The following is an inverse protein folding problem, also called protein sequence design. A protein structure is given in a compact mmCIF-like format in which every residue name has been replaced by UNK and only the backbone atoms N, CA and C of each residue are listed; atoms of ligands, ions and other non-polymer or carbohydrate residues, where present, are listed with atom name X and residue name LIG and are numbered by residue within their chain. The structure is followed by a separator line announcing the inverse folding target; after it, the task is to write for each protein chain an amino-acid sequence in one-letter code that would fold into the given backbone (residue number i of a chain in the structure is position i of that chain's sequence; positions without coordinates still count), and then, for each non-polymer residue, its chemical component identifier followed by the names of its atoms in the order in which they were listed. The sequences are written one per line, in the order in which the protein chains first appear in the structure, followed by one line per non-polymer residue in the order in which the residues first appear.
data_IF_353230039169
#
_entry.id   IF_353230039169
#
_cell.length_a   1.000
_cell.length_b   1.000
_cell.length_c   1.000
_cell.angle_alpha   90.00
_cell.angle_beta   90.00
_cell.angle_gamma   90.00
#
_symmetry.space_group_name_H-M   'P 1'
#
loop_
_entity.id
_entity.type
_entity.pdbx_description
1 polymer ?
#
# COMPACT_ATOMS: atom_id res chain seq x y z
N UNK A 1 -2.82 -6.91 -25.43
CA UNK A 1 -4.06 -6.66 -23.87
C UNK A 1 -4.94 -5.65 -24.17
N UNK A 2 -6.44 -5.80 -23.46
CA UNK A 2 -7.66 -4.73 -23.47
C UNK A 2 -7.08 -3.63 -22.80
N UNK A 3 -6.25 -2.65 -23.58
CA UNK A 3 -6.20 -0.75 -22.33
C UNK A 3 -7.52 -0.42 -21.89
N UNK A 4 -9.01 -1.30 -22.31
CA UNK A 4 -10.13 0.13 -21.46
C UNK A 4 -10.13 -0.83 -20.22
N UNK A 5 -9.49 -1.99 -19.82
CA UNK A 5 -9.94 -2.75 -18.50
C UNK A 5 -8.88 -2.48 -17.77
N UNK A 6 -9.54 -2.58 -15.96
CA UNK A 6 -8.41 -2.50 -15.21
C UNK A 6 -7.42 -4.28 -14.89
N UNK A 7 -6.28 -3.81 -14.83
CA UNK A 7 -5.36 -5.14 -14.17
C UNK A 7 -6.08 -5.77 -13.52
N UNK A 8 -6.40 -7.07 -13.50
CA UNK A 8 -6.96 -8.10 -12.22
C UNK A 8 -5.90 -8.78 -11.80
N UNK A 9 -5.29 -8.47 -10.33
CA UNK A 9 -4.52 -9.06 -9.75
C UNK A 9 -5.64 -10.66 -9.33
N UNK A 10 -4.79 -11.76 -9.31
CA UNK A 10 -6.26 -12.60 -8.89
C UNK A 10 -5.12 -13.45 -7.27
N UNK A 11 -4.02 -13.17 -7.18
CA UNK A 11 -2.86 -14.17 -6.37
C UNK A 11 -2.74 -13.33 -5.34
N UNK A 12 -3.26 -13.84 -4.11
CA UNK A 12 -3.33 -13.06 -2.35
C UNK A 12 -1.79 -12.39 -2.33
N UNK A 13 -2.04 -10.90 -2.35
CA UNK A 13 -0.90 -10.47 -2.03
C UNK A 13 -0.42 -10.25 -0.74
N UNK A 14 1.06 -10.51 -0.45
CA UNK A 14 1.99 -10.86 0.85
C UNK A 14 2.36 -9.10 1.01
N UNK A 15 1.97 -8.91 2.57
CA UNK A 15 2.01 -7.71 3.14
C UNK A 15 2.54 -7.94 4.37
N UNK A 16 3.80 -7.09 4.40
CA UNK A 16 4.41 -7.37 5.79
C UNK A 16 3.91 -6.28 7.05
N UNK A 17 3.60 -6.46 8.28
CA UNK A 17 3.25 -5.64 9.21
C UNK A 17 4.32 -5.63 10.61
N UNK A 18 3.99 -4.58 11.13
CA UNK A 18 4.15 -4.86 12.39
C UNK A 18 3.74 -5.38 13.08
N UNK A 19 3.90 -6.34 13.78
CA UNK A 19 3.30 -7.60 15.01
C UNK A 19 2.29 -6.78 16.03
N UNK A 20 2.60 -5.68 16.70
CA UNK A 20 1.63 -4.94 17.14
C UNK A 20 0.45 -4.39 17.19
N UNK A 21 0.57 -4.28 15.38
CA UNK A 21 -0.47 -3.79 14.67
C UNK A 21 -1.20 -4.62 14.14
N UNK A 22 -0.87 -6.18 14.31
CA UNK A 22 -1.95 -6.89 13.76
C UNK A 22 -2.57 -7.82 15.69
N UNK A 23 -2.33 -6.91 16.74
CA UNK A 23 -3.16 -6.99 18.30
C UNK A 23 -1.77 -7.89 18.70
N UNK A 24 -1.06 -8.21 18.30
CA UNK A 24 0.03 -8.68 18.84
C UNK A 24 0.45 -7.89 20.28
N UNK A 25 0.93 -8.45 21.36
CA UNK A 25 0.90 -7.90 22.37
C UNK A 25 2.33 -7.63 23.04
N UNK A 26 2.98 -7.10 22.24
CA UNK A 26 4.69 -7.09 21.57
C UNK A 26 5.59 -5.83 21.67
N UNK A 27 4.20 -4.71 22.23
CA UNK A 27 5.00 -3.11 22.52
C UNK A 27 5.67 -3.62 23.96
N UNK A 28 6.93 -2.17 24.25
CA UNK A 28 7.43 -2.23 25.13
C UNK A 28 6.28 -2.61 26.65
N UNK A 29 5.30 -1.99 26.63
CA UNK A 29 4.66 -2.71 27.67
C UNK A 29 2.81 -3.55 27.75
N UNK A 30 3.85 -4.38 26.67
CA UNK A 30 3.12 -5.70 26.68
C UNK A 30 1.52 -5.55 26.21
N UNK A 31 1.02 -4.20 25.49
CA UNK A 31 0.38 -4.12 24.42
C UNK A 31 0.02 -4.17 23.08
N UNK A 32 -0.88 -4.67 22.34
CA UNK A 32 -0.78 -4.65 20.89
C UNK A 32 -2.25 -3.55 20.46
N UNK A 33 -2.25 -3.37 19.24
CA UNK A 33 -3.31 -2.92 18.56
C UNK A 33 -3.85 -3.39 17.19
N UNK A 34 -4.77 -4.20 16.67
CA UNK A 34 -5.88 -4.81 16.24
C UNK A 34 -6.03 -3.55 14.81
N UNK A 35 -5.01 -2.81 14.04
CA UNK A 35 -5.06 -2.18 12.71
C UNK A 35 -5.76 -3.06 11.80
N UNK A 36 -5.85 -4.42 12.13
CA UNK A 36 -6.95 -4.63 10.84
C UNK A 36 -8.50 -4.83 10.71
N UNK A 37 -9.21 -4.22 11.96
CA UNK A 37 -10.25 -4.70 12.47
C UNK A 37 -11.06 -4.14 11.43
N UNK A 38 -10.81 -2.91 10.96
CA UNK A 38 -11.86 -1.94 10.26
C UNK A 38 -11.90 -2.42 9.00
N UNK A 39 -10.23 -3.28 7.99
CA UNK A 39 -10.52 -4.36 6.98
C UNK A 39 -11.77 -4.39 6.85
N UNK A 40 -12.31 -5.21 7.80
CA UNK A 40 -13.19 -6.24 7.89
C UNK A 40 -13.14 -7.98 7.29
N UNK A 41 -14.03 -7.94 6.50
CA UNK A 41 -13.74 -9.05 5.05
C UNK A 41 -12.50 -8.98 3.99
N UNK A 42 -11.73 -7.66 3.56
CA UNK A 42 -10.70 -7.53 2.96
C UNK A 42 -9.58 -8.15 3.55
N UNK A 43 -9.60 -8.20 4.84
CA UNK A 43 -8.00 -8.77 5.21
C UNK A 43 -8.12 -9.92 5.17
N UNK A 44 -8.67 -10.86 4.29
CA UNK A 44 -8.48 -11.63 4.02
C UNK A 44 -8.21 -11.99 2.94
N UNK A 45 -8.11 -10.79 1.85
CA UNK A 45 -7.43 -10.61 0.54
C UNK A 45 -5.92 -10.59 0.43
N UNK A 46 -5.65 -10.73 2.21
CA UNK A 46 -3.66 -10.35 1.61
C UNK A 46 -3.40 -11.57 2.74
N UNK A 47 -1.66 -11.61 2.45
CA UNK A 47 -0.88 -12.39 3.48
C UNK A 47 -0.20 -11.75 4.25
N UNK A 48 -0.86 -11.83 5.27
CA UNK A 48 -0.10 -10.90 6.43
C UNK A 48 1.16 -11.41 6.87
N UNK A 49 2.17 -10.94 6.75
CA UNK A 49 3.62 -11.35 7.39
C UNK A 49 4.07 -10.31 8.61
N UNK A 50 3.62 -10.84 9.90
CA UNK A 50 4.12 -9.97 11.20
C UNK A 50 5.67 -10.30 11.58
N UNK A 51 5.72 -9.14 12.10
CA UNK A 51 7.54 -9.35 12.36
C UNK A 51 7.63 -7.86 13.48
N UNK A 52 8.54 -8.42 14.80
CA UNK A 52 8.82 -7.14 15.62
C UNK A 52 9.97 -7.10 16.27
N UNK A 53 11.04 -6.07 15.51
CA UNK A 53 12.57 -6.19 15.52
C UNK A 53 12.76 -6.02 17.22
N UNK A 54 12.31 -5.41 17.69
CA UNK A 54 12.39 -5.54 19.10
C UNK A 54 12.46 -6.82 19.81
N UNK A 55 11.75 -7.84 19.73
CA UNK A 55 11.33 -8.76 20.06
C UNK A 55 12.26 -9.35 19.32
N UNK A 56 12.94 -9.25 17.96
CA UNK A 56 13.92 -10.18 17.13
C UNK A 56 15.26 -9.90 17.78
N UNK A 57 15.17 -8.70 18.31
CA UNK A 57 16.42 -8.12 19.18
C UNK A 57 16.79 -8.98 20.68
N UNK A 58 15.90 -9.74 21.35
CA UNK A 58 15.57 -10.42 22.43
C UNK A 58 15.21 -9.43 23.44
N UNK A 59 14.72 -8.00 23.56
CA UNK A 59 14.51 -7.46 23.95
C UNK A 59 13.51 -7.41 25.48
N UNK A 60 12.61 -8.89 25.04
CA UNK A 60 11.31 -9.53 25.67
C UNK A 60 10.16 -8.51 25.64
N UNK A 61 9.56 -9.12 26.62
CA UNK A 61 8.19 -8.04 26.59
C UNK A 61 7.20 -8.67 28.32
N UNK A 62 6.71 -7.47 28.80
CA UNK A 62 7.46 -6.16 28.73
C UNK A 62 8.80 -6.09 28.80
N UNK A 63 9.17 -4.38 28.37
CA UNK A 63 10.46 -4.38 28.30
C UNK A 63 10.38 -2.52 28.38
N UNK A 64 11.77 -2.78 28.79
CA UNK A 64 11.77 -0.68 28.49
C UNK A 64 11.61 -0.39 27.45
N UNK A 65 11.17 0.87 27.05
CA UNK A 65 11.08 1.69 25.93
C UNK A 65 12.84 2.26 25.39
N UNK A 66 12.85 1.83 24.17
CA UNK A 66 13.79 2.06 23.09
C UNK A 66 13.88 3.72 22.56
N UNK A 67 14.80 4.45 22.05
CA UNK A 67 15.33 5.27 21.77
C UNK A 67 16.33 5.28 20.70
N UNK A 68 16.26 6.42 19.35
CA UNK A 68 17.53 7.03 18.82
C UNK A 68 18.08 7.58 19.58
N UNK A 69 19.23 7.92 19.31
CA UNK A 69 20.45 8.81 20.35
C UNK A 69 21.60 8.92 19.43
N UNK A 70 21.65 10.89 18.71
CA UNK A 70 22.50 11.42 17.89
C UNK A 70 21.60 11.46 16.79
N UNK A 71 20.63 10.60 16.23
CA UNK A 71 20.53 10.91 14.59
C UNK A 71 19.04 9.95 14.52
N UNK A 72 19.10 9.52 13.06
CA UNK A 72 18.08 8.56 12.67
C UNK A 72 18.73 7.21 12.53
N UNK A 73 17.49 6.63 12.15
CA UNK A 73 17.85 4.99 11.85
C UNK A 73 18.90 5.32 10.55
N UNK A 74 18.96 6.02 9.67
CA UNK A 74 19.84 5.79 8.49
C UNK A 74 21.07 5.93 9.44
N UNK A 75 21.76 6.84 10.09
CA UNK A 75 22.95 7.31 11.16
C UNK A 75 22.97 5.96 12.26
N UNK A 76 21.92 5.30 12.43
CA UNK A 76 22.49 3.77 13.38
C UNK A 76 22.88 2.76 12.00
N UNK A 77 22.86 3.02 11.00
CA UNK A 77 23.40 2.25 10.29
C UNK A 77 24.05 2.16 9.60
N UNK A 78 24.85 3.33 9.47
CA UNK A 78 26.48 4.02 9.28
C UNK A 78 27.03 4.32 10.52
N UNK A 79 26.27 3.90 11.70
CA UNK A 79 27.19 3.73 12.62
C UNK A 79 27.38 5.32 13.98
N UNK A 80 26.69 6.48 13.10
CA UNK A 80 26.54 7.99 13.65
C UNK A 80 25.98 8.61 14.71
N UNK A 81 24.88 7.02 15.09
CA UNK A 81 23.72 7.03 16.02
C UNK A 81 23.68 5.69 16.72
N UNK A 82 22.71 6.04 17.91
CA UNK A 82 22.93 4.86 18.36
C UNK A 82 21.56 4.45 18.75
N UNK A 83 21.33 2.87 19.29
CA UNK A 83 19.86 2.68 20.03
C UNK A 83 19.99 2.44 21.53
N UNK A 84 19.35 3.32 22.22
CA UNK A 84 19.83 2.89 23.86
C UNK A 84 17.75 3.02 24.58
N UNK A 85 17.85 2.21 25.31
CA UNK A 85 16.81 2.02 26.29
C UNK A 85 16.87 3.42 27.29
N UNK A 86 15.62 3.42 27.94
CA UNK A 86 15.52 4.80 29.08
C UNK A 86 16.62 4.81 29.84
N UNK A 87 17.01 4.09 30.22
CA UNK A 87 18.18 3.72 31.37
C UNK A 87 19.71 4.52 30.44
N UNK A 88 19.61 4.45 29.26
CA UNK A 88 20.79 5.25 28.75
C UNK A 88 21.84 3.40 28.32
N UNK A 89 21.26 2.05 28.44
CA UNK A 89 21.59 0.84 28.23
C UNK A 89 21.66 1.01 26.38
N UNK A 90 23.06 0.92 25.96
CA UNK A 90 23.33 0.67 24.25
C UNK A 90 22.41 -0.62 23.63
N UNK A 91 21.47 -0.87 22.69
CA UNK A 91 21.25 -2.09 22.75
C UNK A 91 21.54 -1.80 20.96
N UNK A 92 21.91 -1.16 20.37
CA UNK A 92 22.37 -0.67 19.20
C UNK A 92 22.11 -1.97 18.35
N UNK A 93 23.47 -2.63 18.51
CA UNK A 93 23.62 -4.29 18.06
C UNK A 93 22.70 -5.21 17.85
N UNK A 94 22.03 -4.95 19.00
CA UNK A 94 20.83 -6.19 18.97
C UNK A 94 19.50 -6.13 18.26
N UNK A 95 19.65 -4.65 18.41
CA UNK A 95 18.37 -3.68 17.21
C UNK A 95 18.37 -4.00 15.90
N UNK A 96 19.63 -3.96 15.49
CA UNK A 96 20.44 -4.05 14.05
C UNK A 96 20.23 -5.31 13.68
N UNK A 97 20.76 -6.39 14.17
CA UNK A 97 20.53 -8.04 14.33
C UNK A 97 19.17 -8.33 14.55
N UNK A 98 18.07 -7.95 14.94
CA UNK A 98 16.71 -8.21 14.83
C UNK A 98 15.97 -7.47 13.71
N UNK A 99 16.44 -6.59 13.68
CA UNK A 99 15.83 -5.43 12.25
C UNK A 99 16.42 -6.47 10.64
N UNK A 100 17.92 -7.24 10.97
CA UNK A 100 17.83 -8.11 9.51
C UNK A 100 17.07 -9.38 9.72
N UNK A 101 16.83 -10.01 10.84
CA UNK A 101 16.23 -11.16 10.72
C UNK A 101 14.95 -10.63 10.29
N UNK A 102 14.25 -9.91 10.78
CA UNK A 102 12.86 -8.98 10.14
C UNK A 102 12.83 -9.39 8.68
N UNK A 103 14.26 -8.65 8.33
CA UNK A 103 14.18 -8.32 6.55
C UNK A 103 14.02 -9.44 6.33
N UNK A 104 15.32 -10.44 6.46
CA UNK A 104 15.42 -11.96 5.92
C UNK A 104 13.53 -12.68 5.77
N UNK A 105 13.11 -12.93 7.22
CA UNK A 105 11.71 -13.15 7.36
C UNK A 105 10.91 -12.25 6.05
N UNK A 106 10.30 -11.37 6.06
CA UNK A 106 10.07 -10.69 5.00
C UNK A 106 10.64 -11.09 3.65
N UNK A 107 11.47 -11.16 3.44
CA UNK A 107 12.26 -11.80 1.88
C UNK A 107 11.60 -12.91 1.63
N UNK A 108 11.75 -13.77 2.65
CA UNK A 108 11.20 -15.37 2.46
C UNK A 108 9.55 -15.33 2.14
N UNK A 109 9.02 -14.16 2.85
CA UNK A 109 7.20 -14.02 2.11
C UNK A 109 6.99 -13.42 1.03
N UNK A 110 8.17 -13.00 0.25
CA UNK A 110 8.13 -11.93 -0.65
C UNK A 110 7.91 -10.71 -1.10
N UNK A 111 7.29 -10.07 0.28
CA UNK A 111 6.76 -9.00 0.64
C UNK A 111 7.49 -7.65 0.05
N UNK A 112 7.12 -7.02 -0.51
CA UNK A 112 7.37 -5.83 -0.94
C UNK A 112 5.92 -4.51 -0.26
N UNK A 113 5.07 -4.51 0.05
CA UNK A 113 4.48 -3.83 1.04
C UNK A 113 4.59 -3.94 2.66
N UNK A 114 4.55 -2.89 3.28
CA UNK A 114 4.93 -3.37 4.63
C UNK A 114 4.00 -2.23 5.42
N UNK A 115 3.13 -2.39 6.25
CA UNK A 115 2.24 -1.83 7.39
C UNK A 115 3.32 -1.31 8.57
N UNK A 116 3.30 -0.59 8.77
CA UNK A 116 4.18 -0.23 9.83
C UNK A 116 4.05 1.06 10.82
N UNK A 117 3.87 0.94 11.92
CA UNK A 117 3.79 1.50 13.72
C UNK A 117 4.18 2.82 13.68
N UNK A 118 3.28 3.91 13.66
CA UNK A 118 3.56 5.29 13.28
C UNK A 118 4.25 5.54 14.75
N UNK A 119 5.72 6.43 14.98
CA UNK A 119 5.94 6.78 16.13
C UNK A 119 6.86 5.65 16.82
N UNK A 120 7.11 4.61 16.13
CA UNK A 120 8.45 3.39 16.83
C UNK A 120 9.45 3.97 16.49
N UNK A 121 10.30 3.91 17.37
CA UNK A 121 11.65 3.88 17.08
C UNK A 121 12.42 3.04 16.44
N UNK A 122 12.02 1.81 16.15
CA UNK A 122 12.01 1.00 15.44
C UNK A 122 11.25 0.76 13.89
N UNK A 123 9.67 0.81 13.84
CA UNK A 123 9.41 0.64 12.92
C UNK A 123 8.77 2.00 11.85
N UNK A 124 9.01 3.17 13.12
CA UNK A 124 8.33 4.05 12.14
C UNK A 124 9.18 4.75 11.04
N UNK A 125 8.39 5.49 10.26
CA UNK A 125 9.18 5.81 8.59
C UNK A 125 9.25 7.87 8.61
N UNK A 126 8.04 8.17 9.03
CA UNK A 126 8.13 9.37 8.64
C UNK A 126 7.48 10.61 9.87
N UNK A 127 7.10 9.66 10.93
CA UNK A 127 6.76 10.01 12.39
C UNK A 127 7.24 9.29 13.09
N UNK A 128 8.16 9.85 14.05
CA UNK A 128 8.67 9.10 15.52
C UNK A 128 7.70 10.04 16.29
N UNK A 129 7.54 9.52 17.59
CA UNK A 129 7.06 10.45 18.37
C UNK A 129 8.14 11.31 19.25
N UNK A 130 9.30 11.04 18.68
CA UNK A 130 10.08 11.66 19.13
C UNK A 130 10.28 13.34 18.77
N UNK A 131 9.67 13.92 20.22
CA UNK A 131 9.52 15.36 20.05
C UNK A 131 11.05 16.16 20.21
N UNK A 132 11.99 16.04 19.90
CA UNK A 132 12.91 16.28 20.57
C UNK A 132 14.38 15.51 20.30
N UNK A 133 15.46 16.54 19.64
CA UNK A 133 16.66 16.14 19.00
C UNK A 133 17.75 15.35 19.89
N UNK A 134 17.41 15.32 21.27
CA UNK A 134 18.02 14.17 22.11
C UNK A 134 17.21 13.11 22.14
N UNK A 135 16.36 12.65 21.56
CA UNK A 135 15.67 11.19 20.91
C UNK A 135 15.50 10.94 19.70
N UNK A 136 16.52 11.61 18.91
CA UNK A 136 17.02 11.13 17.46
C UNK A 136 15.28 11.43 16.57
N UNK A 137 15.72 11.07 15.05
CA UNK A 137 14.65 11.81 14.00
C UNK A 137 13.95 10.66 13.72
N UNK A 138 12.77 10.34 12.76
CA UNK A 138 12.61 9.61 12.07
C UNK A 138 13.99 9.58 10.32
N UNK A 139 13.87 8.27 9.37
CA UNK A 139 13.65 7.00 10.24
C UNK A 139 13.65 6.33 11.08
N UNK A 140 12.93 5.24 11.99
CA UNK A 140 13.52 4.31 12.80
C UNK A 140 14.45 3.21 12.10
N UNK A 141 14.90 2.56 12.85
CA UNK A 141 16.39 1.60 12.24
C UNK A 141 15.62 0.66 11.28
N UNK A 142 14.27 0.22 11.64
CA UNK A 142 13.70 -0.81 10.99
C UNK A 142 13.33 -0.13 9.83
N UNK A 143 12.63 0.84 9.89
CA UNK A 143 11.96 1.52 8.89
C UNK A 143 13.00 2.49 7.89
N UNK A 144 14.17 2.46 8.05
CA UNK A 144 15.27 2.93 7.12
C UNK A 144 16.08 2.19 6.74
N UNK A 145 15.78 0.93 7.06
CA UNK A 145 16.23 -0.91 6.02
C UNK A 145 15.26 -1.08 4.93
N UNK A 146 13.58 -0.94 5.56
CA UNK A 146 12.47 -0.59 4.46
C UNK A 146 12.42 0.16 3.43
N UNK A 147 12.87 1.34 3.80
CA UNK A 147 13.22 2.70 2.64
C UNK A 147 14.14 2.60 1.75
N UNK A 148 15.26 2.06 2.21
CA UNK A 148 16.19 1.51 1.33
C UNK A 148 16.44 0.24 0.31
N UNK A 149 15.01 -0.36 0.98
CA UNK A 149 14.69 -1.38 -0.13
C UNK A 149 13.66 -1.37 -0.96
N UNK A 150 13.23 -0.21 -0.71
CA UNK A 150 12.45 0.38 -1.55
C UNK A 150 10.76 0.00 -1.54
N UNK A 151 10.79 -0.72 -0.44
CA UNK A 151 9.15 -1.29 0.17
C UNK A 151 7.99 -0.10 0.65
N UNK A 152 7.02 -0.29 -0.83
CA UNK A 152 5.45 0.07 -0.44
C UNK A 152 5.13 0.33 1.33
N UNK A 153 5.16 1.55 1.44
CA UNK A 153 5.02 1.75 3.32
C UNK A 153 3.57 2.33 3.70
N UNK A 154 2.71 2.01 4.04
CA UNK A 154 1.42 2.11 4.56
C UNK A 154 1.51 2.26 5.98
N UNK A 155 1.27 3.58 6.78
CA UNK A 155 0.67 4.16 8.17
C UNK A 155 -0.33 2.89 8.70
N UNK A 156 0.01 2.21 9.92
CA UNK A 156 -1.38 1.27 10.33
C UNK A 156 -1.67 2.33 10.83
N UNK A 157 -2.12 3.66 11.35
CA UNK A 157 -3.51 4.27 11.63
C UNK A 157 -4.11 5.21 10.38
N UNK A 158 -3.55 5.21 8.96
CA UNK A 158 -4.00 4.89 8.30
C UNK A 158 -5.33 3.86 7.67
N UNK A 159 -4.87 3.27 7.96
CA UNK A 159 -6.18 1.70 8.04
C UNK A 159 -7.65 1.89 8.76
N UNK A 160 -7.54 2.80 9.91
CA UNK A 160 -8.80 3.23 10.37
C UNK A 160 -9.83 3.98 9.93
N UNK A 161 -9.15 4.55 8.24
CA UNK A 161 -10.09 5.59 7.32
C UNK A 161 -10.38 4.76 6.10
N UNK A 162 -11.59 4.11 6.13
CA UNK A 162 -12.04 3.50 4.67
C UNK A 162 -11.44 4.64 3.37
N UNK A 163 -11.61 6.00 3.27
CA UNK A 163 -11.07 6.89 2.40
C UNK A 163 -9.10 6.58 2.56
N UNK A 164 -8.79 6.60 3.28
CA UNK A 164 -7.15 6.29 3.29
C UNK A 164 -6.64 5.21 2.55
N UNK A 165 -7.39 4.25 3.30
CA UNK A 165 -7.17 2.73 3.30
C UNK A 165 -7.03 2.78 1.46
N UNK A 166 -8.58 2.24 1.04
CA UNK A 166 -8.53 2.79 -0.51
C UNK A 166 -7.83 3.31 -1.43
N UNK A 167 -7.14 4.72 -0.96
CA UNK A 167 -5.92 5.38 -1.65
C UNK A 167 -4.82 4.53 -1.18
N UNK A 168 -4.83 3.72 0.18
CA UNK A 168 -3.54 3.19 -0.52
C UNK A 168 -3.71 1.69 -0.69
N UNK A 169 -4.46 1.07 -0.49
CA UNK A 169 -4.66 -0.01 -1.61
C UNK A 169 -4.65 0.28 -2.45
N UNK A 170 -5.17 0.94 -3.79
CA UNK A 170 -5.00 1.65 -5.30
C UNK A 170 -3.77 1.23 -5.41
N UNK A 171 -3.10 2.65 -4.77
CA UNK A 171 -1.69 2.99 -5.09
C UNK A 171 -0.36 1.66 -5.05
N UNK A 172 -0.84 0.51 -3.88
CA UNK A 172 -0.04 -0.32 -3.32
C UNK A 172 -0.15 -1.45 -4.64
N UNK A 173 -1.16 -1.79 -5.12
CA UNK A 173 -1.74 -3.07 -5.93
C UNK A 173 -0.80 -1.75 -7.19
N UNK A 174 -1.29 -0.97 -7.69
CA UNK A 174 -0.57 -0.66 -8.70
C UNK A 174 1.21 -0.16 -8.75
N UNK A 175 1.51 -0.04 -7.63
CA UNK A 175 3.08 -0.33 -7.33
C UNK A 175 3.56 -1.51 -7.45
N UNK A 176 2.94 -2.40 -6.86
CA UNK A 176 3.59 -3.85 -6.90
C UNK A 176 3.03 -4.62 -8.40
N UNK A 177 2.24 -4.21 -8.86
CA UNK A 177 1.80 -4.92 -10.66
C UNK A 177 3.01 -4.10 -11.67
N UNK A 178 3.64 -2.54 -11.35
CA UNK A 178 4.29 -1.87 -12.24
C UNK A 178 5.86 -2.71 -11.62
N UNK A 179 5.91 -2.65 -10.53
CA UNK A 179 7.26 -3.47 -9.95
C UNK A 179 7.43 -4.42 -10.91
N UNK A 180 6.72 -5.41 -11.06
CA UNK A 180 7.05 -6.46 -11.81
C UNK A 180 6.84 -6.76 -13.35
N UNK A 181 6.32 -5.69 -13.61
CA UNK A 181 6.06 -5.33 -15.47
C UNK A 181 7.03 -5.25 -15.90
N UNK A 182 7.63 -6.96 -16.27
CA UNK A 182 8.79 -6.92 -17.78
C UNK A 182 8.29 -5.78 -19.08
N UNK A 183 8.87 -4.78 -18.93
CA UNK A 183 8.81 -3.62 -20.13
C UNK A 183 9.87 -3.65 -20.96
N UNK A 184 10.08 -4.43 -22.35
CA UNK A 184 11.44 -4.25 -23.05
C UNK A 184 10.83 -3.60 -24.63
N UNK A 185 10.10 -3.33 -24.36
CA UNK A 185 9.63 -2.36 -26.01
C UNK A 185 9.80 -1.13 -25.44
N UNK A 186 9.41 -0.30 -26.52
CA UNK A 186 8.45 1.55 -26.37
C UNK A 186 7.23 0.98 -26.54
N UNK A 187 6.74 0.42 -26.96
CA UNK A 187 5.42 -0.51 -27.18
C UNK A 187 4.37 -0.57 -25.40
N UNK A 188 5.21 -1.60 -24.69
CA UNK A 188 5.33 -1.81 -23.71
C UNK A 188 5.34 -0.37 -22.48
N UNK A 189 5.80 0.10 -23.17
CA UNK A 189 5.86 1.19 -22.22
C UNK A 189 5.00 2.31 -22.33
N UNK A 190 4.57 2.51 -23.44
CA UNK A 190 3.22 3.31 -23.47
C UNK A 190 1.54 2.70 -23.24
N UNK A 191 2.09 1.07 -22.68
CA UNK A 191 0.72 0.42 -22.62
C UNK A 191 0.77 0.17 -20.86
N UNK A 192 1.64 0.17 -20.29
CA UNK A 192 2.11 0.60 -19.20
C UNK A 192 1.64 2.17 -18.42
N UNK A 193 2.35 3.16 -19.27
CA UNK A 193 1.84 4.70 -19.33
C UNK A 193 -0.16 4.49 -19.59
N UNK A 194 -0.26 4.41 -20.42
CA UNK A 194 -1.82 4.32 -20.50
C UNK A 194 -2.67 4.02 -19.35
N UNK A 195 -2.59 2.96 -18.79
CA UNK A 195 -2.76 2.50 -17.72
C UNK A 195 -2.85 3.48 -16.63
N UNK A 196 -1.69 3.77 -15.85
CA UNK A 196 -1.10 4.63 -14.75
C UNK A 196 -1.26 5.72 -15.35
N UNK A 197 -1.66 6.53 -16.61
CA UNK A 197 -1.64 8.06 -16.57
C UNK A 197 -2.52 8.70 -15.70
N UNK A 198 -3.36 8.60 -15.20
CA UNK A 198 -4.76 9.28 -14.66
C UNK A 198 -4.64 9.00 -13.20
N UNK A 199 -3.87 7.89 -13.00
CA UNK A 199 -3.77 7.98 -11.48
C UNK A 199 -2.32 8.59 -11.30
N UNK A 200 -1.26 8.47 -11.82
CA UNK A 200 -0.55 9.62 -11.81
C UNK A 200 -0.87 11.32 -11.82
N UNK A 201 -1.62 11.59 -12.76
CA UNK A 201 -2.01 12.75 -12.71
C UNK A 201 -2.71 13.55 -12.11
N UNK A 202 -3.48 12.70 -10.95
CA UNK A 202 -4.52 12.53 -9.47
C UNK A 202 -3.18 13.37 -8.60
N UNK A 203 -2.70 12.05 -8.71
CA UNK A 203 -1.07 12.04 -7.35
C UNK A 203 -0.50 13.61 -7.87
N UNK A 204 0.11 13.55 -8.68
CA UNK A 204 0.83 15.33 -9.60
C UNK A 204 0.69 15.40 -11.02
N UNK A 205 -0.33 16.60 -11.35
CA UNK A 205 -0.64 16.67 -12.77
C UNK A 205 0.40 17.53 -13.92
N UNK A 206 1.46 17.75 -13.17
CA UNK A 206 2.26 18.48 -13.75
C UNK A 206 3.54 17.65 -14.30
N UNK A 207 4.29 17.02 -13.22
CA UNK A 207 4.78 15.78 -13.86
C UNK A 207 4.10 14.86 -14.16
N UNK A 208 2.99 14.56 -14.11
CA UNK A 208 2.34 13.40 -15.64
C UNK A 208 2.20 14.13 -17.00
N UNK A 209 1.86 15.69 -17.09
CA UNK A 209 1.98 15.77 -18.04
C UNK A 209 3.06 16.27 -18.85
N UNK A 210 4.12 16.33 -18.20
CA UNK A 210 5.68 16.46 -19.03
C UNK A 210 5.78 15.01 -19.39
N UNK A 211 5.75 13.98 -18.57
CA UNK A 211 5.92 12.71 -18.36
C UNK A 211 5.24 12.54 -19.64
N UNK A 212 4.21 12.38 -19.86
CA UNK A 212 3.43 11.87 -21.31
C UNK A 212 4.11 12.61 -22.02
N UNK A 213 4.40 14.23 -22.34
CA UNK A 213 5.55 14.54 -23.53
C UNK A 213 6.72 14.13 -24.23
N UNK A 214 7.22 13.91 -22.79
CA UNK A 214 8.44 13.12 -23.13
C UNK A 214 8.28 11.36 -23.79
N UNK A 215 7.31 10.92 -23.20
CA UNK A 215 7.03 9.44 -23.80
C UNK A 215 6.37 9.63 -25.46
N UNK A 216 5.40 11.00 -25.66
CA UNK A 216 5.19 10.93 -26.84
C UNK A 216 6.47 11.54 -28.29
N UNK A 217 7.59 11.92 -27.48
CA UNK A 217 9.23 12.44 -27.84
C UNK A 217 10.22 11.01 -27.96
N UNK A 218 9.77 9.89 -27.20
CA UNK A 218 10.53 9.16 -27.40
C UNK A 218 10.87 8.07 -28.26
N UNK A 219 12.27 8.01 -28.49
CA UNK A 219 12.74 7.35 -30.00
C UNK A 219 13.10 6.37 -29.30
N UNK A 220 13.27 5.01 -30.23
CA UNK A 220 13.41 3.40 -29.73
C UNK A 220 15.01 3.49 -29.40
N UNK A 221 16.10 4.35 -30.02
CA UNK A 221 17.61 4.18 -29.16
C UNK A 221 17.92 4.92 -28.01
N UNK A 222 16.84 5.65 -27.09
CA UNK A 222 16.40 6.18 -25.62
C UNK A 222 15.96 5.51 -24.77
N UNK A 223 15.26 4.17 -25.10
CA UNK A 223 14.22 3.00 -24.59
C UNK A 223 15.30 2.83 -23.05
N UNK A 224 16.34 2.28 -23.28
CA UNK A 224 17.06 1.46 -22.81
C UNK A 224 17.71 2.27 -21.07
N UNK A 225 17.61 3.63 -21.58
CA UNK A 225 18.07 4.78 -20.93
C UNK A 225 16.67 5.28 -20.18
N UNK A 226 16.28 5.79 -20.76
CA UNK A 226 14.90 5.96 -20.44
C UNK A 226 14.24 5.00 -19.66
N UNK A 227 13.86 4.03 -19.72
CA UNK A 227 12.96 2.68 -18.53
C UNK A 227 12.84 2.58 -17.76
N UNK A 228 14.68 2.86 -16.86
CA UNK A 228 14.81 2.74 -15.38
C UNK A 228 14.33 3.95 -15.02
N UNK A 229 14.58 5.14 -15.61
CA UNK A 229 14.71 6.32 -15.12
C UNK A 229 12.84 6.19 -14.81
N UNK A 230 12.20 6.49 -15.97
CA UNK A 230 10.77 6.36 -15.30
C UNK A 230 10.15 5.89 -14.43
N UNK A 231 10.51 4.20 -14.48
CA UNK A 231 10.16 3.09 -13.74
C UNK A 231 9.97 3.57 -12.15
N UNK A 232 11.51 4.41 -12.24
CA UNK A 232 12.24 4.98 -11.01
C UNK A 232 10.72 5.95 -10.27
N UNK A 233 10.85 7.16 -11.25
CA UNK A 233 10.14 8.23 -10.63
C UNK A 233 8.24 7.93 -10.77
N UNK A 234 7.60 6.84 -11.33
CA UNK A 234 6.60 6.59 -11.06
C UNK A 234 6.50 5.76 -9.96
N UNK A 235 7.28 4.45 -9.76
CA UNK A 235 7.25 3.94 -8.10
C UNK A 235 7.59 4.62 -6.86
N UNK A 236 7.80 6.43 -7.12
CA UNK A 236 8.33 7.25 -5.93
C UNK A 236 6.97 8.14 -6.20
N UNK A 237 6.28 8.20 -7.51
CA UNK A 237 5.07 9.26 -6.91
C UNK A 237 3.94 8.05 -6.61
N UNK A 238 3.65 6.34 -6.83
CA UNK A 238 2.70 5.99 -6.53
C UNK A 238 2.81 5.78 -4.59
N UNK A 239 4.13 6.01 -4.11
CA UNK A 239 4.29 5.98 -2.45
C UNK A 239 3.63 7.30 -2.21
N UNK A 240 3.18 8.16 -2.51
CA UNK A 240 2.81 9.41 -2.42
C UNK A 240 1.26 9.92 -2.08
N UNK A 241 0.73 9.66 -0.68
CA UNK A 241 -0.49 10.02 -0.69
C UNK A 241 -1.61 10.73 -1.50
N UNK A 242 -2.64 10.70 -1.93
CA UNK A 242 -3.55 11.53 -2.96
C UNK A 242 -4.24 12.71 -1.51
N UNK A 243 -5.07 13.79 -1.67
CA UNK A 243 -6.18 14.13 -0.91
C UNK A 243 -7.34 13.74 -1.19
N UNK A 244 -8.29 14.09 -0.19
CA UNK A 244 -9.51 13.62 -0.40
C UNK A 244 -9.95 14.63 -1.68
N UNK A 245 -9.83 16.21 -1.56
CA UNK A 245 -10.38 16.64 -3.09
C UNK A 245 -9.90 16.19 -4.42
N UNK A 246 -8.67 15.53 -4.11
CA UNK A 246 -7.76 15.06 -5.50
C UNK A 246 -8.34 13.57 -5.99
N UNK A 247 -9.26 13.10 -5.07
CA UNK A 247 -9.58 11.93 -4.98
C UNK A 247 -11.26 12.03 -5.87
N UNK A 248 -11.78 13.44 -5.10
CA UNK A 248 -13.17 13.16 -5.42
C UNK A 248 -13.44 13.86 -6.70
N UNK A 249 -12.39 14.63 -7.10
CA UNK A 249 -12.28 15.59 -8.25
C UNK A 249 -12.03 14.73 -9.68
N UNK A 250 -11.27 13.15 -9.34
CA UNK A 250 -11.26 12.04 -9.98
C UNK A 250 -11.87 11.51 -10.27
N UNK A 251 -12.33 11.21 -9.37
CA UNK A 251 -13.91 10.25 -9.07
C UNK A 251 -14.89 10.78 -10.13
N UNK A 252 -15.00 12.12 -9.79
CA UNK A 252 -16.33 12.68 -10.86
C UNK A 252 -15.96 12.86 -12.15
N UNK A 253 -14.67 13.43 -12.63
CA UNK A 253 -13.76 13.02 -13.89
C UNK A 253 -14.39 11.74 -14.34
N UNK A 254 -14.11 11.11 -13.91
CA UNK A 254 -13.92 9.72 -14.51
C UNK A 254 -15.71 9.19 -14.91
N UNK A 255 -16.11 9.28 -13.09
CA UNK A 255 -17.58 9.24 -14.00
C UNK A 255 -18.65 9.69 -14.82
N UNK A 256 -17.71 10.83 -14.98
CA UNK A 256 -18.86 11.69 -16.29
C UNK A 256 -18.08 11.58 -17.47
N UNK A 257 -16.73 10.65 -17.65
CA UNK A 257 -16.48 10.24 -18.77
C UNK A 257 -17.12 9.19 -18.85
N UNK A 258 -17.54 8.26 -17.91
CA UNK A 258 -18.19 7.10 -17.85
C UNK A 258 -19.83 6.67 -18.38
N UNK A 259 -20.45 8.11 -17.52
CA UNK A 259 -21.60 8.43 -17.81
C UNK A 259 -21.80 8.78 -19.46
N UNK A 260 -21.30 9.39 -20.37
CA UNK A 260 -21.31 9.96 -21.52
C UNK A 260 -20.45 8.84 -22.25
N UNK A 261 -19.50 7.65 -22.14
CA UNK A 261 -19.14 6.39 -23.23
C UNK A 261 -20.25 5.68 -22.85
N UNK A 262 -21.02 5.06 -21.98
CA UNK A 262 -21.69 4.25 -21.77
C UNK A 262 -23.22 4.38 -21.25
N UNK A 263 -23.63 5.37 -21.30
CA UNK A 263 -24.97 5.79 -20.89
C UNK A 263 -25.39 5.53 -20.00
N UNK A 264 -24.61 5.04 -18.93
CA UNK A 264 -25.46 4.39 -17.41
C UNK A 264 -25.32 5.52 -16.59
N UNK A 265 -25.98 5.49 -15.57
CA UNK A 265 -25.78 6.46 -14.23
C UNK A 265 -25.76 5.40 -13.15
N UNK A 266 -24.80 5.74 -12.16
CA UNK A 266 -24.45 5.28 -11.00
C UNK A 266 -24.93 6.55 -9.83
N UNK A 267 -26.38 6.12 -9.43
CA UNK A 267 -27.21 7.34 -8.37
C UNK A 267 -26.63 7.45 -7.06
N UNK A 268 -25.21 6.74 -6.49
CA UNK A 268 -24.77 6.78 -5.71
C UNK A 268 -23.43 8.00 -5.83
N UNK A 269 -23.16 8.31 -7.25
CA UNK A 269 -22.03 9.10 -7.31
C UNK A 269 -22.24 10.54 -7.49
N UNK A 270 -22.03 11.62 -6.31
CA UNK A 270 -22.07 12.92 -6.48
C UNK A 270 -21.20 13.93 -7.07
N UNK A 271 -21.49 15.45 -7.05
CA UNK A 271 -20.72 15.93 -7.78
C UNK A 271 -19.41 16.65 -6.39
N UNK A 272 -18.80 17.10 -6.74
CA UNK A 272 -17.21 17.07 -5.69
C UNK A 272 -18.13 18.71 -4.65
N UNK A 273 -18.74 19.23 -5.23
CA UNK A 273 -19.76 20.21 -4.84
C UNK A 273 -20.42 20.28 -3.06
N UNK A 274 -20.67 18.61 -3.62
CA UNK A 274 -22.03 18.33 -2.85
C UNK A 274 -21.25 17.88 -0.97
N UNK A 275 -21.37 18.31 -0.28
CA UNK A 275 -20.54 18.05 1.26
C UNK A 275 -21.00 16.75 1.52
N UNK A 276 -20.14 16.04 1.91
CA UNK A 276 -20.25 14.50 2.07
C UNK A 276 -18.86 14.26 3.49
N UNK A 277 -19.08 13.41 4.18
CA UNK A 277 -17.96 12.61 5.20
C UNK A 277 -17.25 11.77 4.28
N UNK A 278 -16.24 11.34 4.29
CA UNK A 278 -14.95 10.42 4.07
C UNK A 278 -15.62 9.24 4.05
N UNK A 279 -16.74 8.52 4.66
CA UNK A 279 -17.06 7.84 4.30
C UNK A 279 -18.01 7.37 3.42
N UNK A 280 -18.67 8.53 3.16
CA UNK A 280 -19.19 8.33 2.00
C UNK A 280 -18.64 8.34 0.45
N UNK A 281 -17.34 9.56 0.49
CA UNK A 281 -16.65 9.18 -0.47
C UNK A 281 -16.26 8.41 -0.70
N UNK A 282 -15.35 7.46 0.53
CA UNK A 282 -15.11 5.95 -0.11
C UNK A 282 -15.86 4.95 -0.64
N UNK A 283 -17.25 5.00 -0.45
CA UNK A 283 -18.62 3.98 -0.72
C UNK A 283 -18.58 4.46 -2.27
N UNK A 284 -18.55 6.13 -2.88
CA UNK A 284 -18.83 6.45 -4.06
C UNK A 284 -17.82 5.68 -4.82
N UNK A 285 -16.26 5.50 -4.20
CA UNK A 285 -15.54 5.16 -5.18
C UNK A 285 -14.92 3.82 -5.41
N UNK A 286 -15.78 2.57 -4.20
CA UNK A 286 -15.72 1.60 -4.43
C UNK A 286 -17.08 1.07 -5.76
N UNK A 287 -17.92 1.94 -5.19
CA UNK A 287 -19.27 1.91 -6.01
C UNK A 287 -18.81 1.98 -7.61
N UNK A 288 -17.95 2.85 -8.20
CA UNK A 288 -17.08 2.93 -9.29
C UNK A 288 -16.44 2.11 -9.57
N UNK A 289 -15.57 1.56 -8.76
CA UNK A 289 -14.84 0.49 -9.59
C UNK A 289 -15.91 -0.39 -9.59
N UNK A 290 -16.76 -0.55 -8.62
CA UNK A 290 -16.94 -2.36 -9.00
C UNK A 290 -18.01 -2.32 -10.32
N UNK A 291 -18.65 -1.20 -10.28
CA UNK A 291 -19.37 -0.65 -11.37
C UNK A 291 -18.01 -0.59 -12.82
N UNK A 292 -17.24 -0.69 -12.67
CA UNK A 292 -16.00 -0.24 -13.84
C UNK A 292 -15.36 -1.86 -14.56
N UNK A 293 -15.57 -2.41 -13.59
CA UNK A 293 -15.13 -3.71 -13.53
C UNK A 293 -16.50 -4.71 -13.96
N UNK A 294 -17.95 -4.67 -13.65
CA UNK A 294 -18.88 -5.09 -14.04
C UNK A 294 -18.88 -4.54 -15.60
N UNK A 295 -18.78 -3.76 -16.46
CA UNK A 295 -18.83 -3.02 -17.50
C UNK A 295 -17.65 -3.24 -18.43
N UNK A 296 -16.75 -3.67 -17.78
CA UNK A 296 -15.25 -3.68 -18.52
C UNK A 296 -14.38 -2.19 -18.88
N UNK A 297 -14.77 -1.81 -17.84
CA UNK A 297 -14.08 -0.21 -18.38
C UNK A 297 -13.18 0.15 -17.00
N UNK A 298 -12.20 1.17 -17.79
CA UNK A 298 -11.12 1.42 -16.78
C UNK A 298 -11.13 2.63 -16.37
N UNK A 299 -11.54 2.37 -14.70
CA UNK A 299 -11.27 3.63 -14.03
C UNK A 299 -9.82 3.98 -13.59
N UNK A 300 -9.87 4.92 -14.19
CA UNK A 300 -8.44 5.60 -14.27
C UNK A 300 -8.22 5.87 -12.85
N UNK A 301 -8.91 6.50 -11.95
CA UNK A 301 -7.92 6.63 -10.51
C UNK A 301 -8.04 4.99 -9.65
N UNK A 302 -8.21 3.88 -10.11
CA UNK A 302 -7.98 2.62 -9.49
C UNK A 302 -7.74 1.92 -10.96
N UNK A 303 -6.35 1.68 -11.84
CA UNK A 303 -6.00 0.86 -12.77
C UNK A 303 -5.85 -0.47 -12.42
N UNK A 304 -5.68 -1.01 -11.44
CA UNK A 304 -5.03 -2.38 -10.82
C UNK A 304 -6.31 -2.58 -9.83
N UNK A 305 -6.15 -3.85 -9.84
CA UNK A 305 -7.24 -4.22 -8.84
C UNK A 305 -7.23 -5.47 -8.30
N UNK A 306 -7.40 -6.41 -7.16
CA UNK A 306 -7.56 -7.02 -6.42
C UNK A 306 -8.39 -8.19 -6.94
N UNK A 307 -8.83 -9.57 -7.20
CA UNK A 307 -10.17 -10.23 -6.99
C UNK A 307 -9.44 -11.46 -7.14
N UNK A 308 -10.55 -12.14 -6.37
CA UNK A 308 -9.87 -13.49 -5.81
C UNK A 308 -10.37 -14.63 -6.88
N UNK A 309 -9.94 -15.71 -7.35
CA UNK A 309 -9.95 -16.26 -8.39
C UNK A 309 -11.11 -17.17 -8.14
N UNK A 310 -12.23 -17.27 -6.88
CA UNK A 310 -12.83 -18.00 -6.79
C UNK A 310 -14.24 -17.16 -7.10
N UNK A 311 -14.05 -15.58 -6.75
CA UNK A 311 -15.12 -14.95 -7.23
C UNK A 311 -15.33 -14.01 -8.92
N UNK A 312 -14.29 -15.00 -9.51
CA UNK A 312 -14.20 -14.59 -11.27
C UNK A 312 -14.84 -15.69 -11.41
N UNK A 313 -15.36 -17.07 -11.37
CA UNK A 313 -15.83 -17.79 -11.92
C UNK A 313 -17.80 -17.59 -11.56
N UNK A 314 -18.76 -17.87 -12.44
CA UNK A 314 -19.90 -17.49 -12.20
C UNK A 314 -20.11 -18.25 -10.69
N UNK A 315 -21.07 -18.10 -10.32
CA UNK A 315 -21.26 -19.35 -9.04
C UNK A 315 -22.75 -20.35 -10.24
N UNK A 316 -22.19 -21.49 -10.73
CA UNK A 316 -22.69 -22.31 -10.90
C UNK A 316 -23.25 -22.79 -10.04
N UNK A 317 -24.73 -22.73 -9.96
CA UNK A 317 -25.77 -23.15 -8.70
C UNK A 317 -25.46 -24.46 -8.39
N UNK A 318 -24.54 -24.75 -7.10
CA UNK A 318 -24.84 -25.80 -6.30
C UNK A 318 -26.39 -25.98 -6.21
N UNK A 319 -26.87 -26.73 -6.65
CA UNK A 319 -27.94 -27.44 -6.55
C UNK A 319 -28.35 -28.07 -5.50
N UNK A 320 -28.97 -27.57 -4.25
CA UNK A 320 -28.99 -27.50 -3.06
C UNK A 320 -29.24 -29.73 -3.02
N UNK A 321 -28.21 -30.59 -2.80
CA UNK A 321 -28.79 -31.86 -2.38
C UNK A 321 -29.15 -31.74 -0.93
N UNK A 322 -30.70 -31.42 -1.22
CA UNK A 322 -31.49 -32.37 -0.16
C UNK A 322 -30.74 -33.54 0.41
N UNK A 323 -30.54 -33.48 1.86
CA UNK A 323 -29.85 -34.44 2.66
C UNK A 323 -31.79 -35.41 3.04
N UNK A 324 -32.16 -36.07 2.55
CA UNK A 324 -33.14 -36.95 2.74
C UNK A 324 -32.79 -37.87 4.05
N UNK A 325 -33.45 -37.53 4.88
CA UNK A 325 -33.15 -38.57 6.52
C UNK A 325 -34.07 -39.38 6.26
N UNK A 326 -33.66 -40.70 5.88
CA UNK A 326 -33.82 -41.62 5.46
C UNK A 326 -34.60 -41.97 7.56
N UNK A 327 -35.65 -41.72 8.01
CA UNK A 327 -36.19 -42.07 9.12
C UNK A 327 -36.32 -43.63 9.24
N UNK A 328 -36.15 -44.33 9.45
CA UNK A 328 -35.78 -46.23 9.94
C UNK A 328 -36.65 -46.02 11.48
N UNK A 329 -37.80 -46.83 11.26
CA UNK A 329 -38.69 -47.38 12.10
C UNK A 329 -38.08 -48.66 12.90
#
# INVERSE_FOLDING_TARGET
MNLQQPVILTQKIPIGISLCCMGGPVRYNGKGFDMLEQLGREKLDYIWCPVCPECMAGMGVPRDPVHLSGGTGDDVWTGEAEVKNRHGRLVTQAMTEGCNVCMEALERCKTRAFVYMDGSPSCGVYRTTLKSTKRGNPPGTFGSLLLKKGYFLIPASDLQSPLKWWDWRRRMLAFLWFSDLSITTTQELYDAWYRLKFLCQELDNTWAREMGRTLAALQKSQFLEFEPKFRKEVLELLRKPSTTAKMTNSLWKHYSHYRKKRGKTVLEINSPDFRRGVTKIAQELLKMERTAIEDEYLFGASPVIYRDERRLKPQDDEADEELEVETED
#
